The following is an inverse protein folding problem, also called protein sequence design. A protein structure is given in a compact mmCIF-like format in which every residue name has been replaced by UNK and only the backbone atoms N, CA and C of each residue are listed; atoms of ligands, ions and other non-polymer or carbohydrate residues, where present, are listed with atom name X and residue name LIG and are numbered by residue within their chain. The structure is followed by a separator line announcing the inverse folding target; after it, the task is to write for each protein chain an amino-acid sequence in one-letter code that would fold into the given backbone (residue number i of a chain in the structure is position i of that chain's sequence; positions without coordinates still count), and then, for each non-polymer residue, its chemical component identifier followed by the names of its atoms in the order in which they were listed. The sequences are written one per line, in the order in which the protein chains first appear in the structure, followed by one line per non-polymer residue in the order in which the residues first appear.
data_IF_292726766192
#
_entry.id   IF_292726766192
#
_cell.length_a   1.000
_cell.length_b   1.000
_cell.length_c   1.000
_cell.angle_alpha   90.00
_cell.angle_beta   90.00
_cell.angle_gamma   90.00
#
_symmetry.space_group_name_H-M   'P 1'
#
loop_
_entity.id
_entity.type
_entity.pdbx_description
1 polymer ?
#
# COMPACT_ATOMS: atom_id res chain seq x y z
N UNK A 1 5.28 34.22 2.40
CA UNK A 1 4.09 33.67 2.74
C UNK A 1 3.48 32.24 1.35
N UNK A 2 4.46 31.78 0.82
CA UNK A 2 4.36 30.50 -0.18
C UNK A 2 4.47 29.11 0.33
N UNK A 3 6.00 29.43 1.38
CA UNK A 3 6.61 27.75 2.04
C UNK A 3 5.23 27.77 2.96
N UNK A 4 4.80 28.51 4.08
CA UNK A 4 3.92 28.78 4.44
C UNK A 4 2.95 27.49 4.42
N UNK A 5 2.18 28.04 3.22
CA UNK A 5 0.61 27.28 3.19
C UNK A 5 1.28 25.30 2.52
N UNK A 6 2.48 25.49 2.35
CA UNK A 6 2.99 24.28 1.62
C UNK A 6 3.14 23.14 2.76
N UNK A 7 3.86 23.68 3.62
CA UNK A 7 4.21 23.12 5.45
C UNK A 7 3.15 22.91 5.68
N UNK A 8 1.34 23.80 5.53
CA UNK A 8 0.71 23.34 6.15
C UNK A 8 -0.20 22.16 5.54
N UNK A 9 0.04 22.21 4.26
CA UNK A 9 -0.97 21.38 3.79
C UNK A 9 -0.24 19.85 3.72
N UNK A 10 0.99 19.66 3.65
CA UNK A 10 1.68 18.52 4.09
C UNK A 10 1.78 18.03 5.55
N UNK A 11 1.44 19.30 6.86
CA UNK A 11 1.09 18.47 7.77
C UNK A 11 -0.11 17.61 8.06
N UNK A 12 -1.49 18.48 7.65
CA UNK A 12 -2.54 18.38 7.61
C UNK A 12 -2.46 17.00 6.44
N UNK A 13 -2.02 16.37 5.34
CA UNK A 13 -2.46 15.00 5.29
C UNK A 13 -1.55 13.96 5.30
N UNK A 14 -0.39 14.58 6.32
CA UNK A 14 0.07 13.56 7.40
C UNK A 14 -0.63 13.07 8.76
N UNK A 15 -1.18 13.84 9.17
CA UNK A 15 -2.05 13.39 10.44
C UNK A 15 -3.42 13.56 9.70
N UNK A 16 -4.03 13.46 8.63
CA UNK A 16 -5.29 12.60 8.28
C UNK A 16 -4.92 11.57 8.17
N UNK A 17 -3.69 10.70 7.33
CA UNK A 17 -2.90 9.16 7.60
C UNK A 17 -3.34 8.82 8.54
N UNK A 18 -2.56 9.39 9.25
CA UNK A 18 -2.33 9.17 11.06
C UNK A 18 -3.67 8.50 11.34
N UNK A 19 -4.78 9.41 11.09
CA UNK A 19 -6.05 9.33 11.85
C UNK A 19 -6.23 7.97 11.33
N UNK A 20 -6.70 8.10 9.80
CA UNK A 20 -7.06 7.18 8.78
C UNK A 20 -6.62 5.42 9.70
N UNK A 21 -5.48 5.57 9.53
CA UNK A 21 -4.17 3.95 9.88
C UNK A 21 -5.02 3.39 11.44
N UNK A 22 -4.96 4.92 12.73
CA UNK A 22 -6.12 4.35 13.57
C UNK A 22 -7.41 3.96 13.39
N UNK A 23 -8.15 4.37 12.45
CA UNK A 23 -9.58 3.90 12.04
C UNK A 23 -9.33 2.70 11.36
N UNK A 24 -8.33 2.42 10.56
CA UNK A 24 -8.55 1.61 9.60
C UNK A 24 -7.66 0.31 11.04
N UNK A 25 -6.98 0.61 11.64
CA UNK A 25 -6.74 -0.41 12.47
C UNK A 25 -7.38 -1.27 13.76
N UNK A 26 -8.62 -0.13 14.02
CA UNK A 26 -9.29 -0.39 15.12
C UNK A 26 -10.43 -1.42 14.21
N UNK A 27 -10.81 -0.95 13.00
CA UNK A 27 -11.89 -1.30 11.82
C UNK A 27 -10.69 -2.92 11.75
N UNK A 28 -10.25 -3.08 11.80
CA UNK A 28 -9.81 -4.88 11.25
C UNK A 28 -9.82 -5.12 12.57
N UNK A 29 -9.06 -5.15 13.89
CA UNK A 29 -9.17 -5.29 14.95
C UNK A 29 -10.79 -5.97 15.25
N UNK A 30 -11.68 -5.13 15.27
CA UNK A 30 -13.21 -5.26 15.60
C UNK A 30 -13.94 -6.23 14.57
N UNK A 31 -13.60 -6.33 13.27
CA UNK A 31 -13.80 -7.06 12.18
C UNK A 31 -13.66 -8.15 12.30
N UNK A 32 -12.10 -8.41 12.97
CA UNK A 32 -11.91 -9.51 12.55
C UNK A 32 -12.46 -10.80 14.24
N UNK A 33 -12.81 -9.66 15.15
CA UNK A 33 -13.39 -10.27 16.17
C UNK A 33 -14.88 -10.77 15.57
N UNK A 34 -15.43 -10.22 15.19
CA UNK A 34 -16.98 -10.11 14.56
C UNK A 34 -17.03 -11.91 13.59
N UNK A 35 -15.82 -11.54 12.23
CA UNK A 35 -15.93 -12.45 11.63
C UNK A 35 -15.26 -14.09 11.67
N UNK A 36 -14.10 -13.86 12.17
CA UNK A 36 -12.89 -14.79 12.68
C UNK A 36 -12.17 -14.75 12.00
N UNK A 37 -10.96 -15.13 12.10
CA UNK A 37 -10.13 -15.57 11.48
C UNK A 37 -10.13 -15.72 9.72
N UNK A 38 -10.91 -17.19 9.79
CA UNK A 38 -11.01 -17.79 8.49
C UNK A 38 -12.19 -16.63 7.67
N UNK A 39 -12.98 -15.65 8.19
CA UNK A 39 -13.56 -14.78 7.36
C UNK A 39 -12.56 -13.02 7.02
N UNK A 40 -11.75 -13.39 8.31
CA UNK A 40 -10.34 -12.55 7.44
C UNK A 40 -9.60 -12.77 6.47
N UNK A 41 -9.13 -14.03 6.40
CA UNK A 41 -8.65 -14.98 5.40
C UNK A 41 -9.37 -14.81 4.05
N UNK A 42 -10.61 -14.49 3.72
CA UNK A 42 -11.36 -14.75 2.72
C UNK A 42 -11.11 -13.60 2.54
N UNK A 43 -11.51 -12.34 3.00
CA UNK A 43 -11.42 -11.01 2.88
C UNK A 43 -9.88 -10.67 2.42
N UNK A 44 -8.89 -10.79 3.08
CA UNK A 44 -7.18 -10.98 2.43
C UNK A 44 -6.94 -11.55 1.39
N UNK A 45 -7.55 -12.51 0.37
CA UNK A 45 -7.79 -13.56 -0.67
C UNK A 45 -7.94 -12.61 -1.24
N UNK A 46 -9.43 -11.92 -1.21
CA UNK A 46 -10.54 -11.20 -2.24
C UNK A 46 -10.04 -9.55 -2.39
N UNK A 47 -8.62 -9.29 -1.84
CA UNK A 47 -8.24 -7.83 -1.55
C UNK A 47 -6.80 -8.32 -2.66
N UNK A 48 -6.38 -9.17 -2.53
CA UNK A 48 -5.03 -9.37 -2.86
C UNK A 48 -5.63 -9.49 -4.33
N UNK A 49 -6.62 -10.32 -4.87
CA UNK A 49 -7.14 -10.39 -6.36
C UNK A 49 -7.38 -9.21 -6.91
N UNK A 50 -7.78 -8.18 -5.70
CA UNK A 50 -8.76 -6.58 -6.16
C UNK A 50 -7.74 -6.12 -6.58
N UNK A 51 -6.20 -6.09 -5.83
CA UNK A 51 -5.29 -4.90 -6.05
C UNK A 51 -4.68 -4.64 -7.25
N UNK A 52 -4.41 -5.99 -8.09
CA UNK A 52 -4.05 -6.09 -9.81
C UNK A 52 -4.67 -5.48 -10.36
N UNK A 53 -6.00 -5.28 -10.37
CA UNK A 53 -6.98 -4.83 -11.07
C UNK A 53 -7.16 -3.43 -10.80
N UNK A 54 -6.91 -2.96 -9.31
CA UNK A 54 -7.42 -1.64 -9.16
C UNK A 54 -5.78 -0.92 -9.57
N UNK A 55 -4.52 -1.44 -9.90
CA UNK A 55 -3.47 -0.46 -9.46
C UNK A 55 -3.48 0.05 -11.34
N UNK A 56 -3.86 -0.79 -12.32
CA UNK A 56 -4.21 -0.52 -13.46
C UNK A 56 -4.97 0.83 -13.44
N UNK A 57 -5.66 1.12 -13.05
CA UNK A 57 -6.37 2.41 -13.17
C UNK A 57 -5.70 3.52 -12.21
N UNK A 58 -5.35 3.03 -10.50
CA UNK A 58 -5.06 4.20 -9.58
C UNK A 58 -3.34 4.13 -9.41
N UNK A 59 -2.76 3.54 -10.33
CA UNK A 59 -1.48 3.45 -10.35
C UNK A 59 -0.81 4.98 -10.75
N UNK A 60 -1.22 5.24 -11.93
CA UNK A 60 -0.37 5.84 -13.12
C UNK A 60 -1.44 7.47 -13.00
N UNK A 61 -2.55 7.15 -13.23
CA UNK A 61 -3.70 7.90 -13.61
C UNK A 61 -3.81 9.19 -12.72
N UNK A 62 -4.41 9.09 -11.27
CA UNK A 62 -4.51 10.16 -10.35
C UNK A 62 -3.34 10.93 -10.65
N UNK A 63 -2.09 10.63 -10.38
CA UNK A 63 -0.83 11.26 -10.28
C UNK A 63 -0.46 12.06 -11.94
N UNK A 64 -1.09 11.75 -13.03
CA UNK A 64 -1.13 12.00 -14.17
C UNK A 64 -2.00 13.37 -13.98
N UNK A 65 -3.35 13.50 -13.57
CA UNK A 65 -4.51 14.05 -13.35
C UNK A 65 -3.71 15.33 -12.52
N UNK A 66 -3.46 14.92 -11.55
CA UNK A 66 -2.74 15.89 -10.74
C UNK A 66 -1.14 16.68 -10.64
N UNK A 67 -0.40 16.42 -11.57
CA UNK A 67 0.47 16.97 -12.39
C UNK A 67 -0.01 17.97 -13.70
N UNK A 68 -0.79 17.65 -14.43
CA UNK A 68 -0.87 18.08 -15.64
C UNK A 68 -2.27 19.11 -14.75
N UNK A 69 -3.16 18.98 -13.74
CA UNK A 69 -4.08 20.03 -13.86
C UNK A 69 -3.02 21.06 -13.18
N UNK A 70 -2.22 20.86 -12.41
CA UNK A 70 -1.48 21.18 -11.33
C UNK A 70 -0.45 22.51 -12.32
N UNK A 71 0.18 21.71 -13.40
CA UNK A 71 0.95 22.30 -14.40
C UNK A 71 0.07 23.41 -14.82
N UNK A 72 -1.10 23.35 -15.74
CA UNK A 72 -2.10 24.18 -16.27
C UNK A 72 -2.13 25.64 -15.31
N UNK A 73 -2.48 25.03 -13.59
CA UNK A 73 -2.85 26.44 -13.03
C UNK A 73 -1.57 27.26 -12.80
N UNK A 74 -0.54 26.66 -13.16
CA UNK A 74 0.91 27.50 -13.21
C UNK A 74 0.94 28.58 -14.23
N UNK A 75 0.25 28.34 -15.24
CA UNK A 75 0.13 29.20 -16.66
C UNK A 75 0.92 28.43 -17.71
N UNK A 76 1.62 27.45 -17.57
CA UNK A 76 2.63 26.40 -18.76
C UNK A 76 2.22 25.59 -18.98
N UNK A 77 0.30 25.22 -19.57
CA UNK A 77 0.25 23.97 -20.11
C UNK A 77 -0.63 25.08 -21.26
N UNK A 78 -0.99 24.00 -22.22
CA UNK A 78 -1.84 24.07 -23.56
C UNK A 78 -3.02 23.96 -23.34
N UNK A 79 -3.23 22.91 -22.00
CA UNK A 79 -4.37 21.90 -22.18
C UNK A 79 -4.90 22.43 -21.26
N UNK A 80 -6.58 22.44 -21.47
CA UNK A 80 -7.17 23.45 -20.16
C UNK A 80 -7.03 21.69 -18.92
N UNK A 81 -7.02 22.39 -17.76
CA UNK A 81 -6.98 21.00 -16.57
C UNK A 81 -8.56 20.25 -16.53
N UNK A 82 -9.69 20.56 -17.02
CA UNK A 82 -11.08 20.46 -17.06
C UNK A 82 -10.88 19.11 -17.93
N UNK A 83 -10.30 19.53 -19.43
CA UNK A 83 -10.29 18.65 -20.35
C UNK A 83 -9.30 17.37 -19.89
N UNK A 84 -8.09 17.75 -19.53
CA UNK A 84 -7.25 16.70 -18.72
C UNK A 84 -8.66 15.51 -17.66
N UNK A 85 -9.17 16.30 -16.54
CA UNK A 85 -10.39 15.46 -16.26
C UNK A 85 -11.01 14.84 -16.35
N UNK A 86 -12.19 15.22 -18.11
CA UNK A 86 -12.98 14.49 -18.54
C UNK A 86 -12.22 13.58 -18.93
N UNK A 87 -11.10 14.01 -19.97
CA UNK A 87 -10.15 12.78 -20.23
C UNK A 87 -10.25 11.31 -19.84
N UNK A 88 -9.32 11.94 -17.98
CA UNK A 88 -9.08 10.95 -17.59
C UNK A 88 -10.06 9.82 -17.02
N UNK A 89 -11.35 10.47 -16.91
CA UNK A 89 -12.89 10.29 -16.22
C UNK A 89 -13.47 9.11 -17.31
N UNK A 90 -13.63 9.61 -18.28
CA UNK A 90 -14.14 8.76 -19.89
C UNK A 90 -13.59 7.84 -19.77
N UNK A 91 -11.90 7.46 -19.50
CA UNK A 91 -10.72 6.81 -19.90
C UNK A 91 -11.04 5.75 -18.49
N UNK A 92 -10.92 6.17 -17.49
CA UNK A 92 -10.82 5.63 -16.30
C UNK A 92 -12.09 4.13 -16.09
N UNK A 93 -13.39 4.87 -16.67
CA UNK A 93 -14.53 4.73 -16.47
C UNK A 93 -14.81 3.22 -17.36
N UNK A 94 -14.44 3.67 -18.21
CA UNK A 94 -14.14 2.74 -19.78
C UNK A 94 -13.49 1.27 -19.00
N UNK A 95 -11.73 1.84 -18.93
CA UNK A 95 -11.15 0.57 -18.45
C UNK A 95 -11.71 -0.04 -17.32
N UNK A 96 -12.29 0.70 -16.06
CA UNK A 96 -13.13 0.10 -14.61
C UNK A 96 -14.00 -0.93 -14.91
N UNK A 97 -14.57 -0.43 -15.79
CA UNK A 97 -15.87 -1.20 -16.14
C UNK A 97 -15.13 -2.48 -17.16
N UNK A 98 -14.45 -2.92 -17.88
CA UNK A 98 -13.90 -4.10 -18.14
C UNK A 98 -13.14 -4.28 -17.59
N UNK A 99 -12.30 -4.37 -16.36
CA UNK A 99 -11.61 -4.92 -15.55
C UNK A 99 -13.09 -5.29 -14.64
N UNK A 100 -13.64 -4.79 -14.38
CA UNK A 100 -14.82 -5.42 -13.23
C UNK A 100 -15.45 -6.69 -14.24
N UNK A 101 -15.97 -6.62 -15.40
CA UNK A 101 -16.68 -7.00 -15.50
C UNK A 101 -15.55 -8.81 -15.95
N UNK A 102 -13.79 -8.16 -16.43
CA UNK A 102 -13.47 -9.57 -16.24
C UNK A 102 -13.15 -10.18 -14.73
N UNK A 103 -12.98 -9.47 -14.02
CA UNK A 103 -13.13 -10.38 -12.58
C UNK A 103 -14.46 -10.69 -12.24
N UNK A 104 -15.89 -10.15 -13.10
CA UNK A 104 -16.81 -11.55 -12.66
C UNK A 104 -16.51 -12.79 -13.40
N UNK A 105 -16.32 -12.36 -14.87
CA UNK A 105 -15.77 -13.88 -15.63
C UNK A 105 -14.67 -14.61 -14.99
N UNK A 106 -14.17 -14.13 -14.43
CA UNK A 106 -12.75 -15.00 -13.98
C UNK A 106 -12.93 -15.49 -12.05
N UNK A 107 -14.23 -14.76 -11.80
CA UNK A 107 -14.40 -14.97 -10.36
C UNK A 107 -14.44 -16.53 -9.95
N UNK A 108 -15.47 -17.20 -10.91
CA UNK A 108 -15.33 -19.02 -10.64
C UNK A 108 -14.03 -19.47 -10.53
N UNK A 109 -13.06 -18.76 -11.83
CA UNK A 109 -11.84 -19.81 -11.97
C UNK A 109 -10.64 -19.26 -11.03
N UNK A 110 -10.56 -17.77 -10.89
CA UNK A 110 -9.66 -17.71 -9.49
C UNK A 110 -10.12 -18.40 -7.96
N UNK A 111 -12.03 -18.69 -7.83
CA UNK A 111 -11.97 -19.61 -6.26
C UNK A 111 -12.08 -20.69 -6.15
N UNK A 112 -12.23 -21.29 -7.28
CA UNK A 112 -12.13 -22.84 -7.48
C UNK A 112 -10.70 -23.23 -7.95
N UNK A 113 -10.22 -22.55 -9.24
CA UNK A 113 -8.75 -22.76 -9.82
C UNK A 113 -7.09 -22.48 -9.01
N UNK A 114 -7.73 -21.17 -8.91
CA UNK A 114 -6.55 -20.47 -8.14
C UNK A 114 -6.06 -20.79 -6.32
N UNK A 115 -7.34 -20.12 -5.78
CA UNK A 115 -7.45 -20.82 -4.45
C UNK A 115 -7.95 -21.86 -3.82
N UNK A 116 -8.82 -22.80 -4.89
CA UNK A 116 -9.10 -24.31 -4.14
C UNK A 116 -10.01 -23.97 -2.75
N UNK A 117 -11.04 -22.52 -3.01
CA UNK A 117 -11.82 -22.23 -2.29
C UNK A 117 -13.52 -21.82 -2.38
N UNK A 118 -14.14 -22.41 -2.75
CA UNK A 118 -15.61 -21.96 -3.04
C UNK A 118 -16.15 -21.28 -2.42
N UNK A 119 -15.68 -20.90 -0.90
CA UNK A 119 -16.81 -19.65 -0.31
C UNK A 119 -15.90 -17.83 -0.91
N UNK A 120 -14.83 -18.44 -1.86
CA UNK A 120 -14.30 -17.11 -2.28
C UNK A 120 -15.18 -16.29 -3.00
N UNK A 121 -15.90 -16.98 -3.85
CA UNK A 121 -16.73 -16.72 -4.91
C UNK A 121 -17.58 -15.52 -4.83
N UNK A 122 -18.46 -16.07 -3.64
CA UNK A 122 -19.15 -14.28 -3.44
C UNK A 122 -18.59 -13.40 -2.89
N UNK A 123 -17.66 -13.42 -2.35
CA UNK A 123 -16.72 -12.29 -1.82
C UNK A 123 -15.89 -11.41 -3.53
N UNK A 124 -15.84 -12.26 -4.22
CA UNK A 124 -14.78 -11.90 -5.31
C UNK A 124 -16.03 -10.99 -6.39
N UNK A 125 -17.19 -11.40 -6.32
CA UNK A 125 -18.39 -10.87 -7.32
C UNK A 125 -18.48 -10.02 -6.47
N UNK A 126 -18.63 -9.44 -5.15
CA UNK A 126 -19.03 -8.09 -4.19
C UNK A 126 -18.21 -7.03 -4.60
N UNK A 127 -16.76 -7.75 -5.14
CA UNK A 127 -15.26 -7.12 -4.98
C UNK A 127 -15.45 -6.51 -6.60
N UNK A 128 -16.27 -7.03 -7.71
CA UNK A 128 -16.57 -6.07 -8.89
C UNK A 128 -17.24 -5.06 -9.36
N UNK A 129 -17.72 -4.15 -8.57
CA UNK A 129 -18.18 -3.01 -8.10
C UNK A 129 -17.24 -2.18 -7.59
N UNK A 130 -16.50 -2.70 -6.52
CA UNK A 130 -15.34 -1.61 -6.30
C UNK A 130 -14.10 -1.37 -7.03
N UNK A 131 -14.05 -2.16 -7.79
CA UNK A 131 -12.75 -1.35 -8.82
C UNK A 131 -13.07 -0.81 -9.79
N UNK A 132 -14.79 -0.06 -10.22
CA UNK A 132 -15.22 0.99 -10.87
C UNK A 132 -15.42 2.16 -9.71
N UNK A 133 -15.77 1.84 -8.65
CA UNK A 133 -16.18 3.11 -7.66
C UNK A 133 -14.39 3.66 -7.52
N UNK A 134 -13.66 3.08 -6.78
CA UNK A 134 -12.28 3.04 -6.15
C UNK A 134 -11.31 3.53 -7.28
N UNK A 135 -11.64 3.14 -8.58
CA UNK A 135 -10.34 3.99 -9.78
C UNK A 135 -11.23 5.35 -9.85
N UNK A 136 -13.21 5.50 -10.34
CA UNK A 136 -13.46 6.78 -10.27
C UNK A 136 -13.09 7.85 -9.21
N UNK A 137 -13.42 7.40 -7.71
CA UNK A 137 -12.71 7.90 -6.44
C UNK A 137 -11.54 8.50 -6.83
N UNK A 138 -10.19 8.05 -7.14
CA UNK A 138 -8.80 8.15 -7.18
C UNK A 138 -8.61 9.67 -8.22
N UNK A 139 -9.25 9.39 -9.64
CA UNK A 139 -9.52 10.34 -10.18
C UNK A 139 -9.80 11.45 -9.58
N UNK A 140 -10.62 11.77 -9.22
CA UNK A 140 -11.43 12.87 -8.49
C UNK A 140 -10.49 13.41 -7.56
N UNK A 141 -9.94 12.61 -6.77
CA UNK A 141 -8.95 12.91 -5.62
C UNK A 141 -7.94 13.44 -6.03
N UNK A 142 -6.86 13.04 -7.09
CA UNK A 142 -5.63 13.35 -8.25
C UNK A 142 -6.15 14.66 -8.88
N UNK A 143 -7.87 14.92 -9.17
CA UNK A 143 -8.24 16.28 -9.79
C UNK A 143 -8.36 17.14 -8.50
N UNK A 144 -8.37 17.17 -7.63
CA UNK A 144 -9.09 17.55 -5.89
C UNK A 144 -7.41 18.03 -5.31
N UNK A 145 -6.04 17.24 -5.70
CA UNK A 145 -4.69 17.51 -5.44
C UNK A 145 -4.16 18.83 -6.29
N UNK A 146 -4.73 18.17 -7.53
CA UNK A 146 -4.25 19.28 -8.96
C UNK A 146 -4.87 20.60 -8.47
N UNK A 147 -5.96 20.70 -8.18
CA UNK A 147 -6.33 22.18 -7.92
C UNK A 147 -5.96 22.38 -6.39
N UNK A 148 -5.24 21.81 -5.74
CA UNK A 148 -4.62 22.70 -4.60
C UNK A 148 -5.64 22.43 -3.36
N UNK A 149 -6.70 21.47 -3.87
CA UNK A 149 -8.00 21.42 -2.53
C UNK A 149 -7.42 20.24 -1.71
N UNK A 150 -6.33 20.34 -0.90
CA UNK A 150 -5.87 19.28 0.13
C UNK A 150 -6.80 18.79 1.15
N UNK A 151 -7.37 19.57 1.61
CA UNK A 151 -8.12 19.75 2.67
C UNK A 151 -9.70 18.77 2.57
N UNK A 152 -9.93 19.00 0.81
CA UNK A 152 -11.40 18.63 0.61
C UNK A 152 -10.67 16.68 0.18
N UNK A 153 -10.15 16.92 -0.35
CA UNK A 153 -9.66 15.25 -0.61
C UNK A 153 -8.82 14.57 0.28
N UNK A 154 -8.64 14.84 1.49
CA UNK A 154 -8.38 14.20 2.80
C UNK A 154 -9.75 13.90 3.67
N UNK A 155 -10.07 15.01 3.79
CA UNK A 155 -11.68 14.69 4.27
C UNK A 155 -12.43 13.97 3.71
N UNK A 156 -12.34 13.70 2.42
CA UNK A 156 -12.47 12.48 1.25
C UNK A 156 -12.23 10.78 2.23
N UNK A 157 -11.13 10.92 2.35
CA UNK A 157 -10.62 9.66 2.73
C UNK A 157 -10.99 9.27 4.17
N UNK A 158 -11.32 10.25 4.62
CA UNK A 158 -11.93 10.06 6.31
C UNK A 158 -13.41 9.50 6.21
N UNK A 159 -13.98 10.24 4.84
CA UNK A 159 -15.29 9.48 5.40
C UNK A 159 -15.98 8.15 4.89
N UNK A 160 -14.37 8.10 3.95
CA UNK A 160 -14.75 6.60 3.32
C UNK A 160 -14.59 5.53 4.44
N UNK A 161 -13.05 6.13 5.20
CA UNK A 161 -13.11 4.77 5.90
C UNK A 161 -14.03 4.88 7.19
N UNK A 162 -14.62 6.02 7.56
CA UNK A 162 -15.66 6.07 8.45
C UNK A 162 -17.00 5.62 8.36
N UNK A 163 -17.35 5.78 7.03
CA UNK A 163 -18.86 5.39 6.55
C UNK A 163 -18.58 3.33 6.53
N UNK A 164 -17.60 3.04 6.13
CA UNK A 164 -17.26 1.83 5.82
C UNK A 164 -16.80 0.90 7.08
N UNK A 165 -16.77 1.58 7.93
CA UNK A 165 -16.21 1.48 9.42
C UNK A 165 -17.86 1.13 10.12
N UNK A 166 -18.61 2.52 9.94
CA UNK A 166 -20.08 2.23 10.66
C UNK A 166 -21.00 1.55 10.22
N UNK A 167 -20.99 1.32 9.07
CA UNK A 167 -21.75 0.75 8.24
C UNK A 167 -21.57 -0.95 7.98
N UNK A 168 -20.50 -1.14 7.95
CA UNK A 168 -19.98 -2.88 8.10
C UNK A 168 -20.51 -3.77 9.36
N UNK A 169 -19.69 -2.38 10.24
CA UNK A 169 -19.45 -3.02 11.88
C UNK A 169 -20.74 -3.16 12.14
N UNK A 170 -21.67 -2.28 12.15
CA UNK A 170 -23.38 -1.76 12.29
C UNK A 170 -23.89 -3.15 12.14
N UNK A 171 -23.56 -3.11 10.89
CA UNK A 171 -24.71 -4.09 9.82
C UNK A 171 -24.37 -6.28 10.55
N UNK A 172 -22.64 -6.03 10.48
CA UNK A 172 -22.54 -7.08 11.19
C UNK A 172 -22.90 -7.70 12.53
N UNK A 173 -22.80 -6.95 13.32
CA UNK A 173 -23.17 -6.58 14.94
C UNK A 173 -25.37 -7.00 15.06
N UNK A 174 -25.55 -6.45 14.09
CA UNK A 174 -27.43 -6.78 13.78
C UNK A 174 -27.74 -8.22 13.86
N UNK A 175 -26.69 -8.63 13.09
CA UNK A 175 -26.96 -10.07 12.02
C UNK A 175 -26.37 -10.76 12.66
N UNK A 176 -25.91 -10.81 13.73
CA UNK A 176 -25.15 -12.09 14.35
C UNK A 176 -25.93 -13.40 15.32
N UNK A 177 -25.82 -14.08 14.72
CA UNK A 177 -23.81 -14.58 14.83
C UNK A 177 -24.19 -14.92 13.45
N UNK A 178 -23.31 -14.95 12.34
CA UNK A 178 -22.94 -14.53 10.66
C UNK A 178 -21.42 -15.71 10.77
N UNK A 179 -21.69 -16.37 9.64
CA UNK A 179 -20.85 -17.20 9.42
C UNK A 179 -19.49 -16.54 8.56
N UNK A 180 -18.27 -17.08 8.94
CA UNK A 180 -17.39 -16.47 8.27
C UNK A 180 -17.65 -16.18 6.64
N UNK A 181 -17.52 -16.50 5.85
CA UNK A 181 -18.17 -16.52 4.33
C UNK A 181 -18.88 -15.43 4.54
N UNK A 182 -20.19 -15.54 4.91
CA UNK A 182 -20.96 -14.24 4.90
C UNK A 182 -20.42 -12.89 5.75
N UNK A 183 -19.62 -13.16 6.76
CA UNK A 183 -19.06 -12.30 7.17
C UNK A 183 -17.89 -11.10 6.35
N UNK A 184 -17.35 -12.42 5.28
CA UNK A 184 -15.85 -11.43 4.35
C UNK A 184 -16.85 -11.44 3.36
N UNK A 185 -17.77 -11.45 2.67
CA UNK A 185 -18.67 -11.05 2.12
C UNK A 185 -19.23 -9.69 1.98
N UNK A 186 -19.88 -9.55 3.21
CA UNK A 186 -20.33 -8.22 3.62
C UNK A 186 -19.09 -7.09 3.84
N UNK A 187 -17.89 -7.69 4.40
CA UNK A 187 -16.92 -6.71 4.41
C UNK A 187 -15.97 -6.13 3.42
N UNK A 188 -16.31 -7.45 1.81
CA UNK A 188 -16.00 -6.80 0.96
C UNK A 188 -16.99 -5.66 0.03
N UNK A 189 -17.95 -6.18 0.57
CA UNK A 189 -19.29 -5.08 -0.01
C UNK A 189 -18.83 -3.57 0.49
N UNK A 190 -18.89 -3.82 1.67
CA UNK A 190 -18.58 -2.69 2.25
C UNK A 190 -17.09 -1.71 2.36
N UNK A 191 -16.35 -2.33 1.59
CA UNK A 191 -15.60 -1.44 0.82
C UNK A 191 -16.14 -0.51 -0.40
N UNK A 192 -16.69 -0.68 -1.44
CA UNK A 192 -17.57 -0.52 -2.34
C UNK A 192 -18.50 0.67 -2.09
N UNK A 193 -19.39 0.47 -0.25
CA UNK A 193 -20.30 1.38 -0.25
C UNK A 193 -19.65 2.51 0.34
N UNK A 194 -18.06 2.35 1.62
CA UNK A 194 -17.23 3.30 1.66
C UNK A 194 -17.16 4.03 0.55
N UNK A 195 -16.30 3.81 -0.53
CA UNK A 195 -15.95 4.57 -1.50
C UNK A 195 -17.21 5.31 -2.37
N UNK A 196 -18.22 4.70 -2.35
CA UNK A 196 -19.39 5.16 -2.94
C UNK A 196 -19.73 6.35 -2.48
N UNK A 197 -19.76 6.53 -0.91
CA UNK A 197 -19.97 7.84 0.34
C UNK A 197 -18.90 9.06 -0.31
N UNK A 198 -17.63 8.19 -0.28
CA UNK A 198 -16.24 9.06 -0.46
C UNK A 198 -16.70 9.74 -2.00
N UNK A 199 -16.74 9.18 -3.40
CA UNK A 199 -17.11 9.50 -4.58
C UNK A 199 -18.11 10.88 -4.50
N UNK A 200 -19.45 10.73 -3.62
CA UNK A 200 -19.96 11.48 -3.33
C UNK A 200 -20.04 12.74 -2.80
N UNK A 201 -18.90 12.67 -1.94
CA UNK A 201 -18.35 13.56 -1.39
C UNK A 201 -17.88 14.96 -2.44
N UNK A 202 -16.81 13.77 -3.30
CA UNK A 202 -16.00 14.41 -4.35
C UNK A 202 -16.40 14.70 -5.67
N UNK A 203 -17.53 14.31 -5.88
CA UNK A 203 -18.37 14.93 -7.39
C UNK A 203 -18.89 16.03 -6.83
N UNK A 204 -19.45 16.30 -5.62
CA UNK A 204 -20.04 17.32 -4.45
C UNK A 204 -19.34 18.58 -4.79
N UNK A 205 -17.82 18.39 -4.04
CA UNK A 205 -16.66 19.36 -3.97
C UNK A 205 -16.36 19.79 -5.33
N UNK A 206 -16.36 18.70 -6.25
CA UNK A 206 -15.47 19.21 -7.64
C UNK A 206 -16.79 19.99 -8.34
N UNK A 207 -18.16 19.71 -8.65
CA UNK A 207 -19.06 20.62 -9.19
C UNK A 207 -19.63 22.22 -8.40
N UNK A 208 -19.11 22.05 -7.02
CA UNK A 208 -19.04 23.72 -6.41
C UNK A 208 -18.15 24.15 -6.83
N UNK A 209 -16.76 23.84 -6.95
CA UNK A 209 -15.53 24.29 -7.30
C UNK A 209 -15.95 25.12 -8.70
N UNK A 210 -16.21 23.91 -9.67
CA UNK A 210 -16.34 23.84 -11.26
C UNK A 210 -17.23 25.40 -11.60
N UNK A 211 -18.04 25.29 -10.93
CA UNK A 211 -19.58 26.69 -10.59
C UNK A 211 -18.35 28.15 -10.08
N UNK A 212 -17.35 27.99 -9.41
CA UNK A 212 -16.79 28.81 -9.42
C UNK A 212 -15.68 29.50 -10.65
N UNK A 213 -15.10 29.04 -11.34
CA UNK A 213 -14.33 28.92 -12.20
C UNK A 213 -14.53 29.45 -13.34
N UNK A 214 -14.20 30.80 -14.26
CA UNK A 214 -14.67 31.07 -15.30
C UNK A 214 -14.85 30.09 -16.47
N UNK A 215 -15.98 30.03 -16.87
CA UNK A 215 -15.87 29.07 -18.43
C UNK A 215 -14.75 28.81 -19.27
N UNK A 216 -14.12 27.60 -19.13
CA UNK A 216 -12.56 27.66 -20.39
C UNK A 216 -12.69 27.68 -21.42
N UNK A 217 -11.69 28.61 -22.33
CA UNK A 217 -11.46 29.07 -23.25
C UNK A 217 -11.60 27.53 -23.95
N UNK A 218 -12.29 27.32 -25.01
CA UNK A 218 -11.87 26.33 -25.73
C UNK A 218 -10.40 26.23 -26.26
N UNK A 219 -9.61 25.00 -25.77
CA UNK A 219 -8.27 24.87 -26.42
C UNK A 219 -8.50 24.27 -27.97
N UNK A 220 -7.63 24.59 -28.79
CA UNK A 220 -7.35 23.78 -29.63
C UNK A 220 -7.17 22.12 -29.86
N UNK A 221 -6.29 21.66 -29.10
CA UNK A 221 -5.87 20.43 -28.85
C UNK A 221 -6.77 19.79 -29.09
N UNK A 222 -7.22 18.54 -29.94
CA UNK A 222 -8.30 17.50 -29.36
C UNK A 222 -8.11 16.15 -28.23
N UNK A 223 -9.17 15.37 -28.02
CA UNK A 223 -9.20 14.96 -27.09
C UNK A 223 -7.98 13.64 -26.86
N UNK A 224 -7.90 13.01 -28.60
CA UNK A 224 -6.89 12.02 -28.66
C UNK A 224 -5.75 12.46 -28.06
N UNK A 225 -4.90 13.73 -28.21
CA UNK A 225 -3.91 14.64 -27.79
C UNK A 225 -3.57 14.69 -26.12
N UNK A 226 -4.38 15.08 -25.60
CA UNK A 226 -5.25 14.81 -24.08
C UNK A 226 -4.85 13.35 -22.85
N UNK A 227 -5.28 12.53 -23.91
CA UNK A 227 -5.07 11.35 -23.32
C UNK A 227 -3.94 11.13 -23.61
N UNK A 228 -3.02 10.77 -24.86
CA UNK A 228 -1.55 10.51 -25.29
C UNK A 228 -0.72 10.65 -23.72
N UNK A 229 -0.56 12.82 -23.82
CA UNK A 229 0.10 12.74 -22.85
C UNK A 229 -0.21 12.17 -21.09
N UNK A 230 -1.47 11.91 -20.81
CA UNK A 230 -1.73 11.79 -19.89
C UNK A 230 -0.89 10.17 -19.80
N UNK A 231 -1.30 9.21 -20.50
CA UNK A 231 -0.34 8.17 -20.06
C UNK A 231 0.76 7.82 -20.47
N UNK A 232 1.61 8.88 -21.39
CA UNK A 232 2.83 8.84 -21.03
C UNK A 232 3.60 8.96 -19.72
N UNK A 233 2.53 9.34 -18.87
CA UNK A 233 2.97 9.92 -17.65
C UNK A 233 2.34 8.77 -17.09
N UNK A 234 1.16 8.33 -17.14
CA UNK A 234 0.91 7.20 -16.22
C UNK A 234 1.14 6.17 -16.52
N UNK A 235 1.46 5.47 -17.83
CA UNK A 235 1.85 4.20 -18.17
C UNK A 235 3.52 3.56 -17.20
N UNK A 236 4.55 4.46 -17.07
CA UNK A 236 5.63 3.81 -16.33
C UNK A 236 5.34 3.75 -14.76
N UNK A 237 3.83 4.30 -14.20
CA UNK A 237 3.75 4.76 -12.60
C UNK A 237 3.33 3.15 -12.67
N UNK A 238 2.32 2.92 -13.35
CA UNK A 238 1.24 1.94 -13.15
C UNK A 238 2.11 0.60 -13.34
N UNK A 239 3.19 0.33 -14.64
CA UNK A 239 3.67 -0.46 -14.18
C UNK A 239 5.13 -0.93 -13.47
N UNK A 240 5.35 0.25 -12.91
CA UNK A 240 6.36 -0.30 -11.40
C UNK A 240 4.94 -0.22 -10.50
N UNK A 241 4.01 -0.02 -10.09
CA UNK A 241 3.31 -0.81 -9.14
C UNK A 241 2.93 -1.99 -9.63
N UNK A 242 1.96 -2.02 -10.61
CA UNK A 242 2.23 -3.37 -11.07
C UNK A 242 3.22 -4.42 -10.58
N UNK A 243 4.41 -4.06 -10.80
CA UNK A 243 4.88 -4.93 -10.49
C UNK A 243 5.29 -5.90 -9.07
N UNK A 244 4.98 -4.53 -7.96
CA UNK A 244 4.79 -4.55 -6.65
C UNK A 244 3.63 -5.80 -5.94
N UNK A 245 2.42 -5.43 -7.24
CA UNK A 245 1.19 -5.86 -6.55
C UNK A 245 0.93 -7.41 -6.91
N UNK A 246 1.74 -7.58 -7.76
CA UNK A 246 1.71 -9.55 -8.41
C UNK A 246 2.43 -9.79 -7.36
N UNK A 247 3.97 -9.41 -6.81
CA UNK A 247 4.64 -9.79 -6.34
C UNK A 247 3.49 -10.21 -4.66
N UNK A 248 2.96 -9.25 -4.37
CA UNK A 248 1.77 -9.36 -3.38
C UNK A 248 0.65 -10.59 -3.43
N UNK A 249 0.12 -10.61 -4.31
CA UNK A 249 -0.52 -11.53 -4.74
C UNK A 249 -0.27 -13.05 -4.90
N UNK A 250 1.13 -13.20 -4.91
CA UNK A 250 1.83 -14.11 -5.64
C UNK A 250 1.98 -14.72 -3.98
N UNK A 251 2.23 -14.35 -2.95
CA UNK A 251 2.20 -14.40 -1.91
C UNK A 251 1.09 -15.10 -0.97
N UNK A 252 -0.12 -13.69 -1.25
CA UNK A 252 -1.73 -14.28 -0.79
C UNK A 252 -2.02 -15.29 -1.12
N UNK A 253 -1.67 -16.23 -3.08
CA UNK A 253 -2.37 -17.62 -3.46
C UNK A 253 -1.24 -18.29 -2.79
N UNK A 254 0.40 -18.37 -2.55
CA UNK A 254 1.06 -19.64 -2.43
C UNK A 254 0.75 -19.87 -1.24
N UNK A 255 0.17 -18.86 -0.02
CA UNK A 255 0.33 -19.27 1.49
C UNK A 255 -0.59 -20.09 1.69
N UNK A 256 -1.99 -20.08 1.36
CA UNK A 256 -2.73 -20.83 1.24
C UNK A 256 -2.74 -22.33 0.85
N UNK A 257 -2.46 -22.17 -0.56
CA UNK A 257 -2.19 -23.51 -1.33
C UNK A 257 -0.77 -24.04 -0.81
N UNK A 258 0.32 -23.98 0.37
CA UNK A 258 0.97 -24.89 0.47
C UNK A 258 0.57 -25.11 1.77
N UNK A 259 -0.52 -24.04 3.04
CA UNK A 259 -0.88 -24.79 3.84
C UNK A 259 -1.70 -25.78 3.36
N UNK A 260 -2.62 -26.08 2.47
CA UNK A 260 -3.43 -26.82 2.45
C UNK A 260 -2.84 -28.18 1.48
N UNK A 261 -1.46 -27.98 1.34
CA UNK A 261 -0.71 -28.85 0.22
C UNK A 261 0.56 -29.67 1.68
N UNK A 262 0.06 -28.78 3.32
CA UNK A 262 0.84 -29.31 4.53
C UNK A 262 -0.16 -30.41 5.06
N UNK A 263 -1.56 -30.54 4.49
CA UNK A 263 -2.21 -31.37 5.13
C UNK A 263 -3.93 -30.11 5.64
N UNK A 264 -3.71 -29.04 5.91
CA UNK A 264 -5.02 -27.92 6.34
C UNK A 264 -5.83 -28.20 5.74
N UNK A 265 -7.23 -28.45 6.14
CA UNK A 265 -8.50 -27.85 4.89
C UNK A 265 -8.26 -26.44 4.29
N UNK A 266 -9.02 -26.27 3.53
CA UNK A 266 -9.07 -24.74 2.11
C UNK A 266 -9.71 -24.00 3.98
N UNK A 267 -10.62 -24.06 4.58
CA UNK A 267 -10.97 -23.38 5.36
C UNK A 267 -10.35 -22.86 6.43
N UNK A 268 -9.00 -24.36 7.33
CA UNK A 268 -8.11 -23.64 7.88
C UNK A 268 -6.65 -22.98 7.39
N UNK A 269 -6.81 -23.26 6.11
CA UNK A 269 -5.62 -22.89 5.61
C UNK A 269 -5.78 -21.43 5.46
N UNK A 270 -7.43 -20.83 5.09
CA UNK A 270 -7.88 -19.51 4.90
C UNK A 270 -7.72 -18.92 6.60
N UNK A 271 -8.05 -19.65 7.44
CA UNK A 271 -7.86 -19.22 8.89
C UNK A 271 -6.83 -18.47 9.29
N UNK A 272 -5.13 -19.40 9.12
CA UNK A 272 -3.86 -19.65 8.76
C UNK A 272 -3.39 -18.38 8.43
N UNK A 273 -3.81 -17.81 7.08
CA UNK A 273 -3.50 -16.45 6.01
C UNK A 273 -4.07 -15.64 6.54
N UNK A 274 -5.47 -15.65 7.71
CA UNK A 274 -6.01 -14.49 7.83
C UNK A 274 -5.63 -13.88 9.54
N UNK A 275 -5.43 -15.04 10.25
CA UNK A 275 -4.45 -14.83 11.35
C UNK A 275 -3.01 -14.11 11.20
N UNK A 276 -2.22 -14.32 9.82
CA UNK A 276 -0.90 -13.75 9.59
C UNK A 276 -1.31 -12.43 9.31
N UNK A 277 -2.38 -12.52 7.75
CA UNK A 277 -2.32 -11.07 7.63
C UNK A 277 -2.76 -10.15 8.06
N UNK A 278 -4.16 -10.29 8.72
CA UNK A 278 -5.28 -9.68 8.98
C UNK A 278 -4.89 -9.01 10.23
N UNK A 279 -4.27 -10.19 11.26
CA UNK A 279 -4.45 -9.60 12.57
C UNK A 279 -3.53 -9.75 12.65
N UNK A 280 -1.98 -10.43 12.58
CA UNK A 280 -0.46 -10.15 13.11
C UNK A 280 0.32 -8.98 12.39
N UNK A 281 0.29 -8.99 10.81
CA UNK A 281 0.72 -7.89 10.50
C UNK A 281 0.36 -6.73 10.90
N UNK A 282 -1.10 -6.18 10.59
CA UNK A 282 -1.43 -4.77 11.21
C UNK A 282 -0.42 -4.15 12.43
N UNK A 283 -0.16 -5.25 13.66
CA UNK A 283 0.78 -5.11 14.01
C UNK A 283 2.17 -5.23 14.28
N UNK A 284 3.03 -5.83 13.40
CA UNK A 284 3.91 -6.30 13.07
C UNK A 284 4.72 -4.88 12.01
N UNK A 285 3.46 -4.32 11.32
CA UNK A 285 4.31 -2.83 10.35
C UNK A 285 3.46 -1.34 11.29
N UNK A 286 3.61 -1.57 12.20
CA UNK A 286 2.79 -0.34 13.29
C UNK A 286 4.13 0.49 13.39
N UNK A 287 5.18 0.22 13.50
CA UNK A 287 6.64 0.91 13.92
C UNK A 287 7.15 1.67 11.84
N UNK A 288 6.08 0.94 11.04
CA UNK A 288 6.02 2.05 9.55
C UNK A 288 5.43 3.16 9.58
N UNK A 289 4.62 3.47 10.52
CA UNK A 289 4.05 4.62 10.98
C UNK A 289 5.00 5.99 11.56
N UNK A 290 5.89 5.56 12.20
CA UNK A 290 7.40 6.15 12.36
C UNK A 290 8.37 6.46 11.68
N UNK A 291 8.54 5.17 10.52
CA UNK A 291 9.64 5.38 9.92
C UNK A 291 8.94 6.07 8.60
N UNK A 292 7.96 6.03 7.95
CA UNK A 292 7.31 6.15 7.16
C UNK A 292 7.27 8.52 6.91
N UNK A 293 7.42 8.37 8.82
CA UNK A 293 7.27 9.72 8.65
C UNK A 293 8.66 10.04 9.01
N UNK A 294 9.49 9.59 9.22
CA UNK A 294 11.12 10.01 9.37
C UNK A 294 11.70 9.75 7.68
N UNK A 295 11.37 9.04 6.70
CA UNK A 295 11.77 8.78 5.45
C UNK A 295 11.20 10.51 4.91
N UNK A 296 9.68 10.63 5.30
CA UNK A 296 9.36 11.81 4.42
C UNK A 296 10.35 12.97 4.82
N UNK A 297 10.65 12.99 6.18
CA UNK A 297 11.61 14.03 6.46
C UNK A 297 12.97 14.07 6.35
N UNK A 298 13.79 12.81 6.02
CA UNK A 298 15.13 12.73 5.67
C UNK A 298 15.63 12.87 3.91
N UNK A 299 14.68 12.30 3.23
CA UNK A 299 14.75 12.80 2.04
C UNK A 299 15.52 13.92 1.59
N UNK A 300 14.60 14.67 1.82
CA UNK A 300 14.75 15.89 1.12
C UNK A 300 15.99 16.42 2.09
N UNK A 301 16.41 16.08 3.22
CA UNK A 301 17.49 16.79 3.95
C UNK A 301 18.85 16.16 3.10
N UNK A 302 18.11 14.73 3.35
CA UNK A 302 19.98 13.85 3.50
C UNK A 302 20.23 14.03 1.31
N UNK A 303 19.37 14.27 0.41
CA UNK A 303 19.25 14.42 -0.96
C UNK A 303 19.84 16.13 -1.13
N UNK A 304 19.89 17.13 -0.18
CA UNK A 304 20.53 18.22 0.09
C UNK A 304 22.25 18.50 0.51
N UNK A 305 21.99 17.33 1.47
CA UNK A 305 23.44 17.12 1.91
C UNK A 305 24.37 16.24 1.51
N UNK A 306 23.68 15.76 0.86
CA UNK A 306 24.88 14.41 0.13
C UNK A 306 25.12 15.17 -1.50
N UNK A 307 24.00 16.29 -2.20
CA UNK A 307 24.05 17.08 -3.30
C UNK A 307 25.86 18.18 -2.70
N UNK A 308 25.39 18.44 -1.74
CA UNK A 308 26.84 19.25 -1.25
C UNK A 308 27.62 18.79 -0.88
N UNK A 309 27.96 17.03 -1.30
CA UNK A 309 29.36 16.59 -0.31
C UNK A 309 29.42 16.61 0.94
N UNK A 310 28.52 17.05 1.84
CA UNK A 310 28.85 17.02 2.88
C UNK A 310 28.58 15.56 3.68
N UNK A 311 29.74 14.79 3.43
CA UNK A 311 29.59 13.53 3.93
C UNK A 311 29.31 13.48 5.64
N UNK A 312 30.12 14.31 5.96
CA UNK A 312 29.78 14.73 7.83
C UNK A 312 28.25 14.77 8.40
N UNK A 313 27.63 15.74 7.81
CA UNK A 313 26.09 16.26 8.05
C UNK A 313 25.62 14.87 7.21
N UNK A 314 25.85 14.58 6.41
CA UNK A 314 24.84 13.23 5.62
C UNK A 314 24.99 11.74 6.62
N UNK A 315 26.14 11.60 7.29
CA UNK A 315 26.34 10.37 8.11
C UNK A 315 25.93 10.52 9.61
N UNK A 316 25.85 11.96 10.05
CA UNK A 316 24.53 11.84 11.27
C UNK A 316 23.72 12.15 11.06
N UNK A 317 23.22 12.05 10.14
CA UNK A 317 21.56 12.53 9.18
C UNK A 317 21.43 11.07 9.64
N UNK A 318 21.78 10.00 8.95
CA UNK A 318 21.95 8.74 8.72
C UNK A 318 21.75 7.85 10.36
N UNK A 319 22.77 8.63 10.76
CA UNK A 319 22.71 7.87 11.94
C UNK A 319 21.30 8.26 13.11
N UNK A 320 21.15 9.48 13.05
CA UNK A 320 20.47 9.76 13.67
C UNK A 320 18.82 9.04 13.02
N UNK A 321 18.25 9.03 11.85
CA UNK A 321 17.74 8.26 11.26
C UNK A 321 17.39 6.81 11.68
N UNK A 322 19.07 6.39 11.82
CA UNK A 322 18.64 4.64 12.28
C UNK A 322 18.18 4.37 13.57
N UNK A 323 19.24 5.71 14.62
CA UNK A 323 18.84 5.56 16.25
C UNK A 323 17.50 5.98 16.55
N UNK A 324 16.69 6.76 15.29
CA UNK A 324 15.16 6.98 15.80
C UNK A 324 14.35 5.49 15.39
N UNK A 325 14.88 4.96 14.16
CA UNK A 325 13.94 3.54 13.72
C UNK A 325 14.05 2.70 14.89
N UNK A 326 15.53 2.28 15.24
CA UNK A 326 15.46 1.39 16.75
C UNK A 326 15.05 1.76 17.92
N UNK A 327 14.66 2.99 18.41
CA UNK A 327 13.95 3.89 18.89
C UNK A 327 13.09 3.42 18.88
N UNK A 328 12.02 3.25 18.00
CA UNK A 328 10.83 2.92 17.54
C UNK A 328 10.20 1.48 17.49
N UNK A 329 11.11 0.85 16.96
CA UNK A 329 11.13 -0.72 16.23
C UNK A 329 11.28 -1.90 17.51
N UNK A 330 12.31 -1.34 18.07
CA UNK A 330 13.13 -1.98 19.76
C UNK A 330 11.92 -2.41 20.22
N UNK A 331 10.95 -1.40 21.56
CA UNK A 331 10.10 -1.34 22.27
C UNK A 331 9.21 -2.52 21.80
N UNK A 332 8.49 -2.29 20.60
CA UNK A 332 7.84 -2.81 19.52
C UNK A 332 8.09 -4.21 19.87
N UNK A 333 9.07 -4.83 19.18
CA UNK A 333 9.57 -5.90 19.58
C UNK A 333 9.55 -6.56 20.38
N UNK A 334 10.17 -6.09 21.77
CA UNK A 334 10.11 -6.36 23.50
C UNK A 334 8.60 -6.84 23.42
N UNK A 335 7.63 -5.60 23.48
CA UNK A 335 6.32 -5.48 23.60
C UNK A 335 5.62 -6.67 23.36
N UNK A 336 5.85 -7.50 21.59
CA UNK A 336 5.24 -8.69 20.99
C UNK A 336 5.92 -9.79 21.80
N UNK A 337 7.04 -10.07 22.14
CA UNK A 337 7.95 -11.11 22.72
C UNK A 337 7.03 -11.49 23.75
N UNK A 338 7.30 -10.49 24.85
CA UNK A 338 6.92 -10.19 26.40
C UNK A 338 5.46 -10.36 26.31
N UNK A 339 4.78 -9.79 25.55
CA UNK A 339 2.68 -9.68 26.23
C UNK A 339 2.45 -10.30 24.80
N UNK A 340 3.15 -10.94 24.24
CA UNK A 340 2.23 -11.61 22.82
C UNK A 340 0.92 -13.08 23.14
N UNK A 341 0.68 -13.31 24.41
CA UNK A 341 -0.22 -13.63 24.50
C UNK A 341 -1.37 -13.33 25.22
N UNK A 342 -1.41 -12.40 25.86
CA UNK A 342 -2.17 -10.99 26.39
C UNK A 342 -2.94 -10.22 25.17
N UNK A 343 -2.00 -9.73 24.24
CA UNK A 343 -2.40 -9.08 23.02
C UNK A 343 -3.16 -10.29 22.12
N UNK A 344 -2.59 -11.16 21.47
CA UNK A 344 -3.67 -12.25 21.34
C UNK A 344 -5.05 -12.18 21.47
N UNK A 345 -5.10 -12.41 22.81
CA UNK A 345 -6.24 -13.00 23.64
C UNK A 345 -6.96 -11.24 23.65
N UNK A 346 -6.74 -9.78 23.90
CA UNK A 346 -7.35 -8.57 24.12
C UNK A 346 -7.83 -8.23 22.93
N UNK A 347 -7.24 -8.50 21.70
CA UNK A 347 -7.24 -8.10 20.52
C UNK A 347 -8.31 -8.72 19.75
N UNK A 348 -7.89 -9.88 19.92
CA UNK A 348 -8.66 -11.33 19.07
C UNK A 348 -9.18 -12.36 19.26
N UNK A 349 -9.11 -12.59 20.49
CA UNK A 349 -9.80 -13.52 21.39
C UNK A 349 -9.29 -14.74 20.58
N UNK A 350 -8.20 -15.22 20.20
CA UNK A 350 -7.53 -16.15 19.41
C UNK A 350 -6.04 -16.46 19.94
N UNK A 351 -5.89 -17.90 20.42
CA UNK A 351 -4.33 -17.59 21.35
C UNK A 351 -3.17 -18.09 20.37
N UNK A 352 -3.91 -18.41 19.01
CA UNK A 352 -3.03 -19.25 17.82
C UNK A 352 -1.93 -17.34 17.21
N UNK A 353 -2.98 -16.40 17.50
CA UNK A 353 -2.16 -14.97 17.28
C UNK A 353 -1.31 -14.65 18.18
N UNK A 354 -1.54 -14.94 19.66
CA UNK A 354 -0.78 -15.03 20.21
C UNK A 354 0.86 -15.54 20.51
N UNK A 355 0.76 -16.68 19.55
CA UNK A 355 2.17 -17.41 19.18
C UNK A 355 2.59 -16.47 17.83
N UNK A 356 2.08 -16.51 17.09
CA UNK A 356 2.52 -15.66 15.47
C UNK A 356 3.14 -14.64 16.19
N UNK A 357 2.33 -13.28 16.64
CA UNK A 357 3.03 -12.31 17.48
C UNK A 357 4.12 -12.47 17.64
N UNK A 358 4.24 -13.74 18.85
CA UNK A 358 5.86 -13.50 19.20
C UNK A 358 6.87 -13.87 18.39
N UNK A 359 6.32 -14.95 17.31
CA UNK A 359 7.52 -15.63 16.57
C UNK A 359 7.71 -14.11 15.32
N UNK A 360 6.66 -13.67 15.28
CA UNK A 360 6.91 -12.55 14.16
C UNK A 360 7.69 -10.80 14.75
N UNK A 361 7.59 -10.90 16.28
CA UNK A 361 7.59 -9.84 17.23
C UNK A 361 9.74 -9.29 16.59
N UNK A 362 10.33 -10.17 16.60
CA UNK A 362 11.87 -9.74 16.44
C UNK A 362 11.98 -9.23 14.51
N UNK A 363 11.11 -9.63 14.06
CA UNK A 363 11.30 -9.48 12.17
C UNK A 363 10.78 -7.84 12.33
N UNK A 364 10.38 -7.39 12.86
CA UNK A 364 9.41 -6.13 13.19
C UNK A 364 10.37 -4.91 13.34
N UNK A 365 12.15 -5.41 13.70
CA UNK A 365 13.01 -4.71 13.92
C UNK A 365 13.88 -4.68 12.76
N UNK A 366 14.35 -5.63 11.62
CA UNK A 366 14.53 -6.03 10.57
C UNK A 366 13.90 -5.09 9.30
N UNK A 367 12.38 -5.35 10.11
CA UNK A 367 11.43 -4.61 8.91
C UNK A 367 11.76 -3.27 8.95
N UNK A 368 11.61 -2.21 9.90
CA UNK A 368 11.65 -0.84 10.23
C UNK A 368 13.15 -0.44 9.61
N UNK A 369 13.90 -1.25 9.68
CA UNK A 369 15.32 -0.90 9.52
C UNK A 369 15.46 -1.12 7.66
N UNK A 370 15.03 -1.89 7.40
CA UNK A 370 14.92 -1.76 6.28
C UNK A 370 14.93 -1.05 5.51
N UNK A 371 13.25 -0.22 5.78
CA UNK A 371 12.06 0.55 5.19
C UNK A 371 13.27 2.14 5.25
N UNK A 372 14.01 2.18 6.34
CA UNK A 372 14.42 3.15 6.67
C UNK A 372 15.90 3.47 5.55
N UNK A 373 16.91 1.95 5.33
CA UNK A 373 17.26 1.94 4.76
C UNK A 373 17.15 2.21 3.18
N UNK A 374 16.03 1.33 2.94
CA UNK A 374 15.31 1.90 1.31
C UNK A 374 15.22 3.39 1.34
N UNK A 375 14.54 4.30 1.98
CA UNK A 375 14.24 5.26 1.70
C UNK A 375 15.76 6.33 2.02
N UNK A 376 16.65 5.99 2.47
CA UNK A 376 18.12 6.44 2.53
C UNK A 376 18.32 6.06 0.80
N UNK A 377 18.79 5.25 0.51
CA UNK A 377 19.04 4.80 -0.87
C UNK A 377 18.47 5.30 -1.91
N UNK A 378 17.10 5.85 -1.70
CA UNK A 378 16.08 6.77 -2.53
C UNK A 378 16.61 8.30 -2.53
N UNK A 379 17.39 8.70 -1.22
CA UNK A 379 17.57 10.32 -0.83
C UNK A 379 18.80 10.08 -1.84
N UNK A 380 19.78 9.18 -1.86
CA UNK A 380 21.04 9.24 -2.57
C UNK A 380 21.09 9.18 -4.09
N UNK A 381 19.60 8.72 -4.87
CA UNK A 381 19.93 8.36 -6.39
C UNK A 381 19.69 7.23 -6.50
N UNK A 382 19.83 6.18 -5.41
CA UNK A 382 19.51 4.82 -5.63
C UNK A 382 18.72 3.96 -5.80
N UNK A 383 17.69 4.48 -6.14
CA UNK A 383 16.30 3.62 -6.20
C UNK A 383 16.19 2.65 -6.64
N UNK A 384 16.77 2.43 -7.85
CA UNK A 384 17.33 0.76 -8.93
C UNK A 384 17.71 -0.01 -7.61
N UNK A 385 18.62 0.26 -7.21
CA UNK A 385 19.16 -0.52 -6.19
C UNK A 385 18.31 -1.08 -4.89
N UNK A 386 17.52 -0.17 -4.12
CA UNK A 386 16.40 -0.56 -3.29
C UNK A 386 15.55 -1.27 -3.80
N UNK A 387 15.18 -1.49 -5.33
CA UNK A 387 13.95 -1.45 -5.46
C UNK A 387 14.30 -3.30 -6.12
N UNK A 388 15.99 -3.09 -6.56
CA UNK A 388 16.11 -4.83 -6.83
C UNK A 388 16.40 -5.13 -5.77
N UNK A 389 17.19 -4.96 -4.91
CA UNK A 389 17.08 -5.71 -3.41
C UNK A 389 15.97 -6.26 -2.94
N UNK A 390 14.88 -5.35 -2.89
CA UNK A 390 13.49 -5.79 -2.24
C UNK A 390 13.11 -6.79 -3.50
N UNK A 391 13.02 -6.95 -4.45
CA UNK A 391 12.48 -8.01 -5.38
C UNK A 391 13.54 -9.31 -5.40
N UNK A 392 14.89 -9.27 -4.71
CA UNK A 392 15.38 -9.98 -4.85
C UNK A 392 14.85 -11.04 -3.04
N UNK A 393 14.51 -9.90 -2.91
CA UNK A 393 14.50 -10.70 -0.97
C UNK A 393 12.96 -11.48 -1.44
N UNK A 394 12.51 -10.43 -1.84
CA UNK A 394 11.04 -11.31 -2.04
C UNK A 394 10.60 -12.51 -2.68
N UNK A 395 11.40 -12.74 -4.17
CA UNK A 395 11.70 -13.61 -4.82
C UNK A 395 12.41 -15.19 -3.73
N UNK A 396 13.22 -14.88 -2.44
CA UNK A 396 14.07 -15.79 -1.90
C UNK A 396 12.77 -15.95 -0.58
N UNK A 397 12.10 -14.65 -0.32
CA UNK A 397 10.85 -15.13 0.41
C UNK A 397 9.79 -16.90 0.05
N UNK A 398 9.66 -15.90 -1.31
CA UNK A 398 8.27 -17.26 -2.19
C UNK A 398 9.41 -18.60 -2.40
N UNK A 399 9.78 -18.86 -2.62
CA UNK A 399 10.97 -19.81 -2.99
C UNK A 399 11.27 -20.38 -1.54
N UNK A 400 11.75 -19.88 -0.06
CA UNK A 400 11.46 -20.60 1.35
C UNK A 400 10.16 -20.67 1.49
N UNK A 401 9.30 -19.91 1.40
CA UNK A 401 8.15 -20.43 1.89
C UNK A 401 7.31 -21.11 1.19
N UNK A 402 7.54 -21.55 -0.33
CA UNK A 402 7.16 -22.43 -1.03
C UNK A 402 7.72 -23.83 -0.29
N UNK A 403 8.41 -24.22 -0.32
CA UNK A 403 9.40 -25.73 0.31
C UNK A 403 8.68 -25.24 1.90
N UNK A 404 9.02 -24.48 3.42
CA UNK A 404 8.89 -24.67 4.19
C UNK A 404 7.26 -24.35 4.90
N UNK A 405 6.31 -23.38 4.07
CA UNK A 405 5.08 -23.62 4.26
C UNK A 405 4.52 -24.88 4.10
N UNK A 406 4.39 -25.99 3.02
CA UNK A 406 3.82 -26.73 2.38
C UNK A 406 4.52 -28.37 3.37
N UNK A 407 5.79 -27.77 4.24
CA UNK A 407 5.94 -28.80 4.79
C UNK A 407 5.41 -29.09 6.27
N UNK A 408 4.20 -30.27 6.43
CA UNK A 408 3.18 -30.39 7.80
C UNK A 408 3.69 -30.32 9.61
N UNK A 409 5.27 -30.33 9.61
CA UNK A 409 5.86 -30.10 10.91
C UNK A 409 6.04 -28.47 10.99
N UNK A 410 5.93 -27.81 9.80
CA UNK A 410 6.34 -26.51 10.10
C UNK A 410 5.28 -25.34 9.23
N UNK A 411 4.15 -25.78 9.01
CA UNK A 411 2.76 -24.94 8.12
C UNK A 411 3.28 -23.27 8.37
N UNK A 412 2.68 -22.33 9.46
CA UNK A 412 3.04 -21.41 8.89
C UNK A 412 4.06 -20.84 9.59
N UNK A 413 4.90 -21.47 10.79
CA UNK A 413 6.03 -21.37 10.95
C UNK A 413 7.40 -20.88 10.15
N UNK A 414 7.10 -22.23 8.95
CA UNK A 414 7.95 -21.77 7.53
C UNK A 414 7.53 -20.45 7.03
N UNK A 415 6.54 -19.69 6.68
CA UNK A 415 6.21 -18.46 6.66
C UNK A 415 7.45 -17.51 7.68
N UNK A 416 6.71 -17.56 8.71
CA UNK A 416 7.68 -16.78 9.67
C UNK A 416 9.54 -16.61 8.71
N UNK A 417 10.00 -17.83 9.11
CA UNK A 417 11.00 -18.15 8.72
C UNK A 417 11.76 -17.50 7.39
N UNK A 418 11.28 -17.63 6.43
CA UNK A 418 10.93 -16.99 5.44
C UNK A 418 11.12 -15.38 5.01
N UNK A 419 9.58 -14.71 5.92
CA UNK A 419 9.70 -13.39 6.32
C UNK A 419 11.05 -13.21 7.27
N UNK A 420 11.86 -13.85 7.70
CA UNK A 420 12.92 -12.98 8.50
C UNK A 420 14.18 -13.41 7.58
N UNK A 421 13.99 -14.21 6.48
CA UNK A 421 15.13 -14.00 5.57
C UNK A 421 15.00 -12.88 4.39
N UNK A 422 13.42 -12.51 4.20
CA UNK A 422 13.58 -11.81 3.24
C UNK A 422 14.04 -10.34 4.06
N UNK A 423 13.32 -9.86 4.77
CA UNK A 423 13.65 -8.47 5.78
C UNK A 423 14.88 -8.22 6.04
N UNK A 424 15.82 -9.61 6.35
CA UNK A 424 17.45 -9.68 6.83
C UNK A 424 18.11 -9.35 5.56
N UNK A 425 17.73 -10.07 4.61
CA UNK A 425 19.05 -9.95 2.98
C UNK A 425 18.78 -8.37 2.96
N UNK A 426 17.41 -7.71 2.53
CA UNK A 426 17.04 -6.55 2.41
C UNK A 426 18.20 -5.58 3.28
N UNK A 427 17.59 -5.88 4.25
CA UNK A 427 18.61 -5.03 5.40
C UNK A 427 19.70 -5.07 4.80
N UNK A 428 20.55 -6.18 5.27
CA UNK A 428 22.02 -6.44 4.97
C UNK A 428 22.75 -5.56 3.53
N UNK A 429 21.71 -5.84 2.32
CA UNK A 429 21.88 -5.46 1.06
C UNK A 429 22.01 -3.91 0.88
N UNK A 430 20.64 -3.65 1.65
CA UNK A 430 20.74 -1.51 1.82
C UNK A 430 21.55 -1.07 2.48
N UNK A 431 21.76 -1.55 3.80
CA UNK A 431 22.99 -1.13 4.77
C UNK A 431 24.01 -1.69 4.32
N UNK A 432 24.77 -2.28 3.38
CA UNK A 432 25.90 -2.26 2.30
C UNK A 432 26.16 -1.54 1.08
N UNK A 433 24.77 -1.21 0.44
CA UNK A 433 24.70 -0.38 -0.57
C UNK A 433 24.90 1.60 -0.07
N UNK A 434 24.50 1.95 1.35
CA UNK A 434 25.04 2.53 1.75
C UNK A 434 26.42 2.75 2.30
N UNK A 435 26.68 1.80 2.77
CA UNK A 435 28.06 2.50 3.32
C UNK A 435 28.91 2.12 2.00
N UNK A 436 28.69 1.79 0.96
CA UNK A 436 29.76 1.80 -0.24
C UNK A 436 29.03 3.32 -0.74
N UNK A 437 28.51 4.26 -0.67
CA UNK A 437 27.62 5.26 -1.05
C UNK A 437 28.40 6.20 -0.39
N UNK A 438 28.90 6.00 0.86
CA UNK A 438 29.08 6.90 1.78
C UNK A 438 30.79 6.67 2.44
N UNK A 439 31.20 5.49 1.87
CA UNK A 439 32.20 5.26 2.22
C UNK A 439 33.64 5.81 1.64
N UNK A 440 34.62 5.34 2.51
CA UNK A 440 36.11 6.38 2.20
C UNK A 440 36.50 6.62 1.16
N UNK A 441 37.01 7.56 0.36
CA UNK A 441 37.51 8.52 -0.99
C UNK A 441 38.35 7.81 -1.29
N UNK A 442 38.93 6.33 -1.30
CA UNK A 442 40.08 6.37 -1.92
C UNK A 442 39.80 5.77 -3.27
N UNK A 443 38.83 5.59 -4.04
CA UNK A 443 38.32 4.90 -5.36
C UNK A 443 37.80 5.67 -6.14
N UNK A 444 37.03 6.91 -5.98
CA UNK A 444 36.22 7.54 -6.50
C UNK A 444 36.59 8.66 -7.61
N UNK A 445 38.11 8.61 -7.18
CA UNK A 445 39.42 9.73 -7.51
C UNK A 445 39.99 9.08 -9.05
N UNK A 446 40.02 7.61 -9.47
CA UNK A 446 40.90 7.76 -10.29
C UNK A 446 39.90 7.02 -11.73
N UNK A 447 38.56 6.45 -11.18
CA UNK A 447 37.74 6.41 -12.33
C UNK A 447 37.16 7.39 -13.12
N UNK A 448 37.27 9.09 -12.31
CA UNK A 448 37.03 10.23 -13.41
C UNK A 448 38.28 10.86 -13.96
N UNK A 449 39.51 10.63 -13.50
CA UNK A 449 40.65 10.59 -13.81
C UNK A 449 40.93 10.62 -15.29
N UNK A 450 40.60 8.81 -15.65
CA UNK A 450 41.05 7.74 -16.43
C UNK A 450 40.26 7.89 -17.63
N UNK A 451 39.04 9.35 -17.34
CA UNK A 451 37.83 9.51 -18.53
C UNK A 451 37.72 10.51 -19.27
N UNK A 452 39.16 11.11 -18.69
CA UNK A 452 39.41 12.47 -19.62
C UNK A 452 40.81 12.36 -20.02
N UNK A 453 41.51 11.02 -20.01
CA UNK A 453 43.01 11.02 -20.56
C UNK A 453 43.15 10.15 -21.40
N UNK A 454 41.91 9.54 -22.02
CA UNK A 454 41.83 8.53 -23.05
C UNK A 454 41.29 9.26 -24.74
#
# INVERSE_FOLDING_TARGET
MRKLNFLHGSFVVAFINILIGLIGFFYNVILSKLIGAEGIGLFQMTSSVLMPFLIITTGGIPTAVSRLVAEQRSGNSTYTGRRIFESAVVFTLAVSLCLSLILIALAGIISSGLFVNEELLPCLLLAAPAVVIISMTAVFRGYLYGMRLMTAAGASEIIEHLTRFLIVIGFLTLLQPVSPAWGAAIAVCGISVGELADLIWLIWVEKREAARLPRPKLSPAGLPGTLTVLLDIAGPLTLTGLSSTIMQSANAVLIPLRLMASGLSGTEAAAEFGRLTGMVFPLVYLPFTVTSALVVNIIPNLSAQYSARNSRKALRTIRQAVGLTLAAAVPLAVLYVTLSQPLGAALYHDAGVGGLIRAMGGATVFLALQHTFSGILNSIGKQNQATFHRLAGLCVQLGVAYWLVGNPDLGVSGYVVSFYLYTLIVCVLDGFAIRRGFGPPAARQDRRALRYSS
#
